data_IF_087916388050
#
_entry.id   IF_087916388050
#
_cell.length_a   1.000
_cell.length_b   1.000
_cell.length_c   1.000
_cell.angle_alpha   90.00
_cell.angle_beta   90.00
_cell.angle_gamma   90.00
#
_symmetry.space_group_name_H-M   'P 1'
#
loop_
_entity.id
_entity.type
_entity.pdbx_description
1 polymer ?
#
# COMPACT_ATOMS: atom_id res chain seq x y z
N UNK A 1 10.94 0.10 21.09
CA UNK A 1 9.63 -0.09 21.48
C UNK A 1 9.55 0.77 20.46
N UNK A 2 8.43 0.84 19.52
CA UNK A 2 7.84 1.60 18.68
C UNK A 2 7.08 2.51 19.10
N UNK A 3 7.31 3.98 19.13
CA UNK A 3 6.35 4.92 19.77
C UNK A 3 5.37 5.67 18.92
N UNK A 4 3.97 5.71 19.51
CA UNK A 4 3.11 6.55 19.00
C UNK A 4 2.85 5.71 17.62
N UNK A 5 2.61 4.56 17.35
CA UNK A 5 2.32 3.59 16.69
C UNK A 5 0.86 4.03 16.39
N UNK A 6 0.67 3.62 14.88
CA UNK A 6 -0.58 3.89 14.67
C UNK A 6 -1.06 2.62 13.05
N UNK A 7 -1.67 2.20 13.41
CA UNK A 7 -2.07 1.03 12.00
C UNK A 7 -3.34 1.68 11.34
N UNK A 8 -3.65 1.45 9.87
CA UNK A 8 -4.60 1.81 9.15
C UNK A 8 -5.25 0.63 8.33
N UNK A 9 -6.27 0.80 8.30
CA UNK A 9 -7.01 -0.37 7.26
C UNK A 9 -8.06 0.14 6.50
N UNK A 10 -8.07 -0.19 5.54
CA UNK A 10 -9.15 0.19 4.47
C UNK A 10 -9.29 -0.45 3.47
N UNK A 11 -10.77 -0.37 2.43
CA UNK A 11 -11.03 -1.40 1.81
C UNK A 11 -10.02 -1.23 0.39
N UNK A 12 -9.73 -0.31 0.22
CA UNK A 12 -8.27 0.07 -1.01
C UNK A 12 -7.66 1.31 -0.23
N UNK A 13 -6.53 1.41 -1.22
CA UNK A 13 -5.24 2.03 -0.94
C UNK A 13 -5.67 3.59 -1.31
N UNK A 14 -6.29 4.12 -1.84
CA UNK A 14 -6.74 5.31 -1.63
C UNK A 14 -7.80 5.94 -0.21
N UNK A 15 -8.61 4.82 0.52
CA UNK A 15 -9.02 5.03 1.61
C UNK A 15 -7.74 5.28 2.54
N UNK A 16 -6.88 4.56 2.63
CA UNK A 16 -6.01 4.18 3.61
C UNK A 16 -4.29 5.45 3.48
N UNK A 17 -4.18 5.39 2.43
CA UNK A 17 -3.45 7.07 2.18
C UNK A 17 -4.07 8.19 2.67
N UNK A 18 -5.22 8.30 2.35
CA UNK A 18 -6.28 9.70 3.01
C UNK A 18 -6.10 9.70 4.36
N UNK A 19 -6.51 8.16 5.11
CA UNK A 19 -6.26 8.30 6.35
C UNK A 19 -5.02 8.64 7.33
N UNK A 20 -4.02 8.22 6.25
CA UNK A 20 -2.33 8.09 6.95
C UNK A 20 -1.87 9.83 6.80
N UNK A 21 -2.09 10.26 5.42
CA UNK A 21 -2.22 11.95 5.66
C UNK A 21 -3.28 12.72 6.43
N UNK A 22 -4.45 12.25 6.59
CA UNK A 22 -4.85 13.12 7.70
C UNK A 22 -4.46 13.04 8.98
N UNK A 23 -3.95 11.83 9.49
CA UNK A 23 -3.25 11.93 10.56
C UNK A 23 -2.22 12.11 11.01
N UNK A 24 -0.93 11.69 9.99
CA UNK A 24 0.07 12.55 9.95
C UNK A 24 -0.05 14.07 10.23
N UNK A 25 -0.98 14.94 9.12
CA UNK A 25 -0.80 16.02 8.97
C UNK A 25 -1.63 16.52 10.70
N UNK A 26 -2.70 15.75 11.19
CA UNK A 26 -3.04 16.60 12.59
C UNK A 26 -2.73 16.07 13.76
N UNK A 27 -1.66 15.11 13.27
CA UNK A 27 -0.53 14.86 14.95
C UNK A 27 0.41 15.26 14.67
N UNK A 28 1.32 15.32 13.93
CA UNK A 28 2.66 15.83 14.17
C UNK A 28 3.04 17.59 13.32
N UNK A 29 3.66 17.95 14.03
CA UNK A 29 4.32 19.68 13.36
C UNK A 29 5.23 19.35 12.55
N UNK A 30 5.10 19.51 11.24
CA UNK A 30 5.80 18.83 9.96
C UNK A 30 6.86 20.22 9.57
N UNK A 31 7.85 19.94 10.14
CA UNK A 31 8.98 21.69 9.55
C UNK A 31 9.87 21.12 8.50
N UNK A 32 11.20 21.85 8.24
CA UNK A 32 11.60 21.72 7.03
C UNK A 32 12.30 20.57 7.67
N UNK A 33 13.10 20.34 8.44
CA UNK A 33 14.04 19.45 8.86
C UNK A 33 13.27 17.79 9.26
N UNK A 34 12.22 17.81 8.79
CA UNK A 34 11.00 16.58 9.01
C UNK A 34 11.66 15.40 7.82
N UNK A 35 12.29 14.65 8.19
CA UNK A 35 12.32 13.16 7.47
C UNK A 35 11.05 12.52 6.96
N UNK A 36 10.83 12.18 5.99
CA UNK A 36 9.40 11.49 6.00
C UNK A 36 10.21 9.95 5.10
N UNK A 37 10.37 8.88 6.39
CA UNK A 37 10.61 7.66 6.21
C UNK A 37 9.44 6.43 5.53
N UNK A 38 9.69 6.02 4.50
CA UNK A 38 8.75 5.48 4.23
C UNK A 38 9.25 3.57 3.68
N UNK A 39 8.77 2.53 3.61
CA UNK A 39 8.77 1.67 3.31
C UNK A 39 8.11 0.67 2.71
N UNK A 40 8.43 -0.17 1.69
CA UNK A 40 6.90 -1.03 0.95
C UNK A 40 7.47 -2.34 0.20
N UNK A 41 7.12 -3.48 0.29
CA UNK A 41 7.33 -4.56 -0.71
C UNK A 41 7.31 -4.41 -1.67
N UNK A 42 7.09 -2.95 -2.62
CA UNK A 42 7.07 -2.85 -4.12
C UNK A 42 5.84 -3.62 -4.33
N UNK A 43 5.01 -3.84 -3.90
CA UNK A 43 3.84 -4.51 -4.08
C UNK A 43 2.70 -3.81 -4.83
N UNK A 44 1.74 -4.07 -5.54
CA UNK A 44 0.66 -3.40 -6.71
C UNK A 44 0.02 -2.17 -5.55
N UNK A 45 0.75 -1.29 -5.58
CA UNK A 45 -0.54 0.07 -4.74
C UNK A 45 0.43 0.41 -3.76
N UNK A 46 1.47 0.24 -3.91
CA UNK A 46 2.38 0.30 -2.80
C UNK A 46 4.08 1.11 -3.62
N UNK A 47 4.27 2.01 -4.39
CA UNK A 47 5.01 2.25 -5.46
C UNK A 47 5.44 3.27 -5.06
N UNK A 48 6.99 3.41 -4.85
CA UNK A 48 7.70 4.26 -4.65
C UNK A 48 7.04 5.69 -4.64
N UNK A 49 6.52 5.79 -5.93
CA UNK A 49 5.79 7.22 -6.47
C UNK A 49 4.69 7.63 -5.70
N UNK A 50 3.57 6.86 -5.46
CA UNK A 50 2.56 6.92 -3.95
C UNK A 50 3.18 7.67 -2.98
N UNK A 51 4.40 7.13 -2.36
CA UNK A 51 5.11 7.71 -1.25
C UNK A 51 5.58 8.95 -1.40
N UNK A 52 5.90 9.42 -2.47
CA UNK A 52 6.79 10.54 -3.22
C UNK A 52 5.66 11.52 -3.40
N UNK A 53 3.93 11.29 -3.90
CA UNK A 53 2.80 12.21 -3.96
C UNK A 53 2.71 12.32 -1.76
N UNK A 54 2.60 11.23 -1.45
CA UNK A 54 2.36 11.44 0.35
C UNK A 54 2.91 12.62 0.44
N UNK A 55 4.49 12.24 0.95
CA UNK A 55 5.44 13.39 1.01
C UNK A 55 5.43 14.47 0.47
N UNK A 56 4.93 14.88 -0.53
CA UNK A 56 4.57 16.20 -1.49
C UNK A 56 3.48 17.03 -1.24
N UNK A 57 2.39 15.87 -0.54
CA UNK A 57 1.27 16.16 -0.14
C UNK A 57 1.03 16.93 1.16
N UNK A 58 2.08 16.70 2.44
CA UNK A 58 2.28 17.12 3.94
C UNK A 58 3.96 17.96 3.83
N UNK A 59 4.09 18.57 2.32
CA UNK A 59 5.06 19.46 2.27
C UNK A 59 6.72 19.51 2.88
N UNK A 60 6.92 17.84 3.16
CA UNK A 60 7.99 17.51 3.84
C UNK A 60 9.50 17.40 2.93
N UNK A 61 10.69 18.21 2.97
CA UNK A 61 11.73 18.53 2.68
C UNK A 61 12.31 17.49 2.11
N UNK A 62 12.29 16.55 2.87
CA UNK A 62 13.11 15.22 2.66
C UNK A 62 12.30 13.89 2.66
N UNK A 63 12.37 13.02 1.67
CA UNK A 63 11.60 12.06 1.65
C UNK A 63 12.81 10.69 1.21
N UNK A 64 12.88 9.54 2.02
CA UNK A 64 13.03 8.33 1.72
C UNK A 64 12.68 7.24 1.67
N UNK A 65 12.52 6.49 0.63
CA UNK A 65 11.91 5.66 0.75
C UNK A 65 12.77 4.17 0.38
N UNK A 66 12.52 3.17 0.76
CA UNK A 66 12.77 1.93 1.07
C UNK A 66 12.43 0.92 0.38
N UNK A 67 12.80 -0.21 -0.07
CA UNK A 67 12.25 -1.48 -0.17
C UNK A 67 12.60 -2.26 0.79
N UNK A 68 11.24 -2.93 1.08
CA UNK A 68 11.52 -4.38 2.44
C UNK A 68 12.74 -5.32 2.38
N UNK A 69 13.72 -5.35 3.02
CA UNK A 69 14.93 -5.82 2.86
C UNK A 69 14.45 -7.46 2.77
N UNK A 70 13.18 -8.30 3.73
CA UNK A 70 12.89 -9.41 3.63
C UNK A 70 12.42 -9.70 2.70
N UNK A 71 11.11 -9.29 1.55
CA UNK A 71 11.27 -9.25 0.91
C UNK A 71 12.03 -9.26 -0.68
N UNK A 72 12.95 -8.54 -0.84
CA UNK A 72 13.94 -8.47 -1.47
C UNK A 72 15.06 -9.86 -1.96
N UNK A 73 15.72 -9.91 -0.24
CA UNK A 73 15.97 -11.10 0.31
C UNK A 73 15.62 -12.54 -0.29
N UNK A 74 14.11 -12.47 -0.15
CA UNK A 74 13.58 -13.62 -0.44
C UNK A 74 13.16 -13.55 -1.70
N UNK A 75 13.07 -12.51 -2.67
CA UNK A 75 12.99 -12.79 -4.31
C UNK A 75 14.25 -13.41 -4.31
N UNK A 76 15.60 -12.46 -4.17
CA UNK A 76 16.57 -13.21 -4.90
C UNK A 76 16.86 -14.72 -4.52
N UNK A 77 16.64 -15.48 -3.24
CA UNK A 77 16.63 -16.05 -2.56
C UNK A 77 15.91 -17.59 -3.62
N UNK A 78 14.94 -17.24 -3.73
CA UNK A 78 13.44 -17.41 -4.89
C UNK A 78 14.07 -17.88 -5.90
N UNK A 79 14.71 -17.44 -6.41
CA UNK A 79 15.49 -16.95 -7.94
C UNK A 79 16.20 -18.04 -7.78
N UNK A 80 17.54 -17.38 -7.06
CA UNK A 80 18.75 -17.83 -7.20
C UNK A 80 18.87 -19.56 -6.98
N UNK A 81 18.21 -19.88 -5.69
CA UNK A 81 18.48 -21.27 -5.41
C UNK A 81 17.71 -22.05 -6.49
N UNK A 82 16.61 -22.07 -7.29
CA UNK A 82 16.06 -22.32 -8.18
C UNK A 82 16.92 -22.69 -9.61
N UNK A 83 17.71 -21.48 -10.07
CA UNK A 83 18.40 -21.16 -10.97
C UNK A 83 19.68 -21.76 -11.36
N UNK A 84 20.44 -20.92 -10.43
CA UNK A 84 21.77 -20.35 -10.33
C UNK A 84 22.04 -20.19 -8.52
N UNK A 85 22.33 -21.52 -7.83
CA UNK A 85 22.73 -21.34 -6.30
C UNK A 85 23.92 -20.41 -6.06
N UNK A 86 25.04 -21.05 -7.28
CA UNK A 86 26.17 -20.39 -6.91
C UNK A 86 26.04 -18.90 -7.19
N UNK A 87 25.28 -18.26 -7.61
CA UNK A 87 24.95 -17.07 -7.81
C UNK A 87 24.59 -16.25 -6.37
N UNK A 88 24.08 -16.74 -5.54
CA UNK A 88 23.32 -16.24 -4.53
C UNK A 88 24.23 -15.68 -3.57
N UNK A 89 24.96 -15.85 -3.06
CA UNK A 89 25.71 -15.17 -2.25
C UNK A 89 27.12 -13.85 -3.03
N UNK A 90 27.45 -13.87 -4.37
CA UNK A 90 27.70 -12.92 -5.13
C UNK A 90 26.79 -11.97 -5.24
N UNK A 91 25.55 -12.09 -5.26
CA UNK A 91 24.46 -11.34 -5.42
C UNK A 91 24.30 -10.56 -3.89
N UNK A 92 24.10 -11.60 -3.20
CA UNK A 92 23.84 -10.46 -2.15
C UNK A 92 25.21 -9.70 -1.12
N UNK A 93 26.14 -10.23 -1.73
CA UNK A 93 27.42 -8.88 -2.15
C UNK A 93 27.36 -7.78 -2.72
N UNK A 94 26.86 -8.11 -3.80
CA UNK A 94 26.20 -6.79 -4.48
C UNK A 94 25.05 -5.79 -3.93
N UNK A 95 24.20 -6.24 -3.33
CA UNK A 95 22.97 -5.92 -2.74
C UNK A 95 23.73 -5.14 -1.18
N UNK A 96 24.58 -5.76 -0.63
CA UNK A 96 24.63 -5.11 0.76
C UNK A 96 25.93 -4.08 0.06
N UNK A 97 26.93 -4.12 -1.05
CA UNK A 97 27.54 -2.84 -1.35
C UNK A 97 26.82 -1.61 -1.78
N UNK A 98 25.55 -2.46 -2.38
CA UNK A 98 24.34 -1.60 -2.89
C UNK A 98 25.36 -1.39 -4.37
N UNK A 99 26.15 -2.02 -5.05
CA UNK A 99 26.81 -2.37 -6.78
C UNK A 99 26.03 -2.68 -7.03
N UNK A 100 24.97 -1.43 -8.17
CA UNK A 100 24.37 -1.76 -9.11
C UNK A 100 24.75 -2.60 -10.06
N UNK A 101 26.22 -1.90 -10.63
CA UNK A 101 27.13 -2.73 -11.35
C UNK A 101 27.51 -3.79 -11.48
N UNK A 102 27.83 -4.58 -10.04
CA UNK A 102 27.63 -6.10 -9.93
C UNK A 102 26.42 -6.74 -9.68
N UNK A 103 25.72 -5.93 -9.38
CA UNK A 103 24.68 -6.99 -9.79
C UNK A 103 24.00 -7.35 -11.09
N UNK A 104 24.30 -6.27 -11.68
CA UNK A 104 23.89 -6.36 -13.21
C UNK A 104 24.71 -7.36 -13.60
N UNK A 105 26.08 -8.03 -13.29
CA UNK A 105 27.04 -8.68 -13.46
C UNK A 105 26.50 -9.81 -12.86
N UNK A 106 25.78 -9.89 -12.09
CA UNK A 106 25.56 -11.42 -11.68
C UNK A 106 24.48 -11.80 -12.11
N UNK A 107 23.74 -10.75 -12.63
CA UNK A 107 22.31 -11.00 -13.43
C UNK A 107 22.44 -11.73 -14.78
N UNK A 108 23.22 -11.29 -15.33
CA UNK A 108 23.71 -11.11 -16.83
C UNK A 108 24.51 -12.45 -16.98
N UNK A 109 24.62 -13.31 -15.90
CA UNK A 109 25.90 -14.24 -15.86
C UNK A 109 24.85 -15.37 -15.29
N UNK A 110 23.70 -15.32 -14.82
CA UNK A 110 22.72 -16.34 -14.47
C UNK A 110 21.44 -15.77 -15.78
N UNK A 111 21.58 -14.71 -16.53
CA UNK A 111 20.77 -15.24 -17.87
C UNK A 111 21.58 -15.69 -18.46
N UNK A 112 22.90 -16.28 -18.91
CA UNK A 112 23.59 -16.79 -19.53
C UNK A 112 23.48 -18.27 -19.26
N UNK A 113 23.34 -18.66 -18.08
CA UNK A 113 22.90 -19.87 -17.65
C UNK A 113 21.41 -20.29 -18.40
N UNK A 114 20.35 -19.76 -18.35
CA UNK A 114 19.15 -20.26 -18.75
C UNK A 114 19.07 -20.74 -20.31
N UNK A 115 18.21 -21.49 -20.46
CA UNK A 115 18.44 -22.43 -22.23
C UNK A 115 16.76 -22.24 -22.03
N UNK A 116 15.77 -22.59 -21.76
CA UNK A 116 14.64 -22.19 -22.06
C UNK A 116 14.39 -21.48 -21.85
N UNK A 117 12.77 -21.08 -23.06
CA UNK A 117 12.39 -19.50 -23.39
C UNK A 117 11.74 -18.81 -22.14
N UNK A 118 10.67 -20.03 -21.22
CA UNK A 118 9.43 -19.74 -20.21
C UNK A 118 10.70 -19.50 -19.00
N UNK A 119 11.88 -20.11 -19.12
CA UNK A 119 12.46 -19.40 -18.01
C UNK A 119 13.57 -17.99 -17.83
N UNK A 120 13.52 -17.74 -19.44
CA UNK A 120 13.79 -16.24 -20.06
C UNK A 120 12.82 -15.32 -19.81
N UNK A 121 11.53 -15.82 -19.84
CA UNK A 121 10.68 -14.53 -19.04
C UNK A 121 10.55 -14.58 -18.32
N UNK A 122 10.31 -15.51 -17.10
CA UNK A 122 10.90 -15.12 -15.64
C UNK A 122 11.80 -14.72 -15.18
N UNK A 123 12.78 -14.85 -15.81
CA UNK A 123 14.07 -14.05 -15.45
C UNK A 123 13.76 -12.30 -15.60
N UNK A 124 13.23 -12.45 -17.03
CA UNK A 124 13.18 -10.77 -16.98
C UNK A 124 12.14 -9.98 -16.44
N UNK A 125 11.19 -11.16 -15.88
CA UNK A 125 9.85 -10.30 -15.02
C UNK A 125 10.81 -9.76 -13.55
N UNK A 126 11.85 -10.82 -13.17
CA UNK A 126 12.37 -10.94 -12.17
C UNK A 126 13.61 -9.67 -12.03
N UNK A 127 14.67 -9.62 -13.16
CA UNK A 127 15.30 -8.55 -13.43
C UNK A 127 14.90 -7.27 -13.51
N UNK A 128 14.39 -7.22 -14.54
CA UNK A 128 13.40 -5.52 -14.74
C UNK A 128 13.34 -5.00 -13.68
N UNK A 129 12.07 -5.54 -12.82
CA UNK A 129 11.82 -4.51 -11.38
C UNK A 129 12.55 -4.52 -10.19
N UNK A 130 13.56 -5.33 -10.45
CA UNK A 130 14.99 -5.46 -9.92
C UNK A 130 15.74 -3.77 -9.70
N UNK A 131 16.31 -4.18 -11.18
CA UNK A 131 17.27 -2.91 -11.41
C UNK A 131 16.40 -1.81 -11.52
N UNK A 132 15.64 -1.60 -12.25
CA UNK A 132 14.51 -0.39 -12.16
C UNK A 132 14.55 0.00 -10.84
N UNK A 133 14.44 -0.36 -9.69
CA UNK A 133 14.26 0.02 -8.06
C UNK A 133 15.52 -0.35 -7.70
N UNK A 134 16.55 -0.61 -7.98
CA UNK A 134 17.53 -1.15 -7.15
C UNK A 134 18.08 -0.11 -6.37
N UNK A 135 17.65 1.49 -6.43
CA UNK A 135 17.83 2.89 -5.68
C UNK A 135 17.39 2.58 -4.08
N UNK A 136 16.03 2.26 -4.69
CA UNK A 136 15.44 1.44 -3.34
C UNK A 136 16.24 0.61 -2.26
N UNK A 137 16.69 0.01 -2.48
CA UNK A 137 17.72 -1.31 -1.80
C UNK A 137 18.75 -1.11 -0.61
N UNK A 138 19.21 0.73 -1.28
CA UNK A 138 20.30 1.25 -0.31
C UNK A 138 20.04 1.60 1.02
N UNK A 139 20.97 0.62 1.75
CA UNK A 139 20.51 0.42 3.11
C UNK A 139 20.87 2.09 4.18
N UNK A 140 19.73 2.32 5.01
CA UNK A 140 19.35 3.56 5.68
C UNK A 140 20.90 3.59 6.31
N UNK A 141 21.87 3.37 6.48
CA UNK A 141 23.25 3.85 7.48
C UNK A 141 23.96 4.59 6.00
N UNK A 142 24.15 3.69 4.73
CA UNK A 142 24.19 4.17 3.32
C UNK A 142 23.85 5.47 2.93
N UNK A 143 22.77 6.30 3.73
CA UNK A 143 22.63 7.29 3.41
C UNK A 143 22.06 8.44 4.43
N UNK A 144 23.20 8.20 5.58
CA UNK A 144 22.93 8.88 6.88
C UNK A 144 22.02 9.01 7.71
N UNK A 145 21.27 7.58 7.57
CA UNK A 145 20.01 7.54 8.55
C UNK A 145 20.77 6.02 9.61
N UNK A 146 21.80 6.62 10.66
CA UNK A 146 22.12 5.37 11.42
C UNK A 146 21.11 4.82 11.85
N UNK A 147 20.46 5.32 13.02
CA UNK A 147 19.52 4.93 13.95
C UNK A 147 17.86 4.39 13.08
N UNK A 148 17.84 4.30 12.14
CA UNK A 148 16.67 4.03 11.48
C UNK A 148 16.64 2.27 11.21
N UNK A 149 15.01 1.93 11.92
CA UNK A 149 14.92 0.35 11.60
C UNK A 149 13.92 0.05 10.78
N UNK A 150 14.18 -0.16 9.96
CA UNK A 150 13.12 -0.60 8.68
C UNK A 150 12.31 -2.03 9.06
N UNK A 151 11.36 -2.92 8.52
CA UNK A 151 10.70 -3.84 8.22
C UNK A 151 10.01 -4.41 9.13
N UNK A 152 9.48 -3.71 9.87
CA UNK A 152 8.94 -3.69 10.95
C UNK A 152 7.21 -4.39 10.78
N UNK A 153 6.69 -3.97 9.57
CA UNK A 153 5.51 -4.48 8.43
C UNK A 153 5.05 -5.83 9.23
N UNK A 154 5.80 -6.85 8.57
CA UNK A 154 5.57 -8.21 8.95
C UNK A 154 4.85 -8.56 10.06
N UNK A 155 6.03 -8.25 11.44
CA UNK A 155 5.47 -8.40 12.53
C UNK A 155 4.50 -7.90 12.84
N UNK A 156 4.09 -6.68 12.39
CA UNK A 156 2.16 -5.81 12.81
C UNK A 156 1.36 -6.70 11.76
N UNK A 157 1.53 -7.38 10.44
CA UNK A 157 0.66 -7.75 10.31
C UNK A 157 0.49 -8.95 10.77
N UNK A 158 0.78 -9.86 11.62
CA UNK A 158 0.86 -11.64 12.25
C UNK A 158 -0.33 -11.08 12.79
N UNK A 159 -0.71 -9.66 13.45
CA UNK A 159 -1.73 -9.45 14.35
C UNK A 159 -3.26 -9.82 13.60
N UNK A 160 -3.43 -9.40 12.18
CA UNK A 160 -4.28 -10.21 11.41
C UNK A 160 -4.32 -10.98 11.01
N UNK A 161 -3.21 -11.62 10.43
CA UNK A 161 -3.07 -12.45 9.51
C UNK A 161 -3.35 -13.98 10.42
N UNK A 162 -2.46 -14.00 11.34
CA UNK A 162 -2.56 -15.03 12.35
C UNK A 162 -4.10 -14.99 12.57
N UNK A 163 -4.99 -14.08 13.03
CA UNK A 163 -6.47 -14.74 12.87
C UNK A 163 -7.49 -14.90 11.70
N UNK A 164 -7.38 -14.13 10.77
CA UNK A 164 -8.12 -14.51 9.67
C UNK A 164 -7.62 -15.38 8.17
N UNK A 165 -6.33 -15.62 8.30
CA UNK A 165 -5.56 -16.69 7.42
C UNK A 165 -5.65 -17.83 7.75
N UNK A 166 -5.41 -19.23 7.34
CA UNK A 166 -5.12 -20.30 7.47
C UNK A 166 -6.21 -20.81 8.44
N UNK A 167 -7.57 -20.34 8.83
CA UNK A 167 -8.40 -21.33 9.73
C UNK A 167 -9.42 -21.69 9.22
N UNK A 168 -9.39 -21.80 7.77
CA UNK A 168 -10.90 -22.41 7.71
C UNK A 168 -12.02 -21.43 7.35
N UNK A 169 -11.56 -20.09 7.07
CA UNK A 169 -12.65 -19.15 7.24
C UNK A 169 -12.37 -18.61 6.02
N UNK A 170 -14.02 -18.32 5.90
CA UNK A 170 -14.12 -17.41 3.98
C UNK A 170 -14.41 -15.94 4.44
N UNK A 171 -13.61 -15.26 4.02
CA UNK A 171 -13.93 -13.45 4.31
C UNK A 171 -14.82 -13.12 3.24
N UNK A 172 -16.31 -12.33 3.33
CA UNK A 172 -16.30 -10.95 1.86
C UNK A 172 -15.17 -10.01 2.37
N UNK A 173 -14.80 -9.19 1.20
CA UNK A 173 -13.95 -8.14 1.48
C UNK A 173 -14.54 -6.94 2.37
N UNK A 174 -15.75 -6.72 2.51
CA UNK A 174 -16.08 -6.14 3.74
C UNK A 174 -15.92 -6.55 5.44
N UNK A 175 -15.97 -7.93 5.19
CA UNK A 175 -16.10 -8.74 6.52
C UNK A 175 -14.61 -8.28 6.59
N UNK A 176 -13.88 -8.85 5.99
CA UNK A 176 -12.36 -9.16 6.35
C UNK A 176 -11.88 -7.79 6.65
N UNK A 177 -12.33 -6.60 6.22
CA UNK A 177 -12.18 -4.90 6.21
C UNK A 177 -12.43 -4.86 7.99
N UNK A 178 -13.95 -5.11 8.42
CA UNK A 178 -14.44 -4.83 9.56
C UNK A 178 -14.02 -5.42 10.49
N UNK A 179 -13.51 -7.02 10.39
CA UNK A 179 -12.62 -7.93 10.97
C UNK A 179 -11.51 -7.07 11.91
N UNK A 180 -10.65 -7.04 10.91
CA UNK A 180 -9.42 -6.21 10.76
C UNK A 180 -9.19 -5.18 11.48
N UNK A 181 -10.39 -4.07 11.28
CA UNK A 181 -10.64 -2.88 12.14
C UNK A 181 -10.56 -2.95 13.43
N UNK A 182 -11.82 -4.35 13.81
CA UNK A 182 -12.14 -4.65 15.11
C UNK A 182 -10.49 -5.21 15.76
N UNK A 183 -9.79 -6.14 15.21
CA UNK A 183 -8.60 -6.71 15.49
C UNK A 183 -7.85 -5.19 16.12
N UNK A 184 -7.49 -4.49 15.36
CA UNK A 184 -6.71 -3.12 15.42
C UNK A 184 -6.99 -2.11 16.97
N UNK A 185 -8.80 -2.38 16.63
CA UNK A 185 -9.37 -1.31 18.07
C UNK A 185 -9.06 -2.39 19.23
N UNK A 186 -9.30 -3.14 19.01
CA UNK A 186 -8.68 -4.49 20.48
C UNK A 186 -7.65 -4.44 20.88
N UNK A 187 -6.00 -4.05 19.88
CA UNK A 187 -5.04 -3.81 20.43
C UNK A 187 -5.20 -2.43 21.22
N UNK A 188 -5.89 -1.42 20.64
CA UNK A 188 -5.40 -0.40 20.74
C UNK A 188 -6.09 -0.03 22.44
N UNK A 189 -7.20 -1.20 22.78
CA UNK A 189 -7.73 -1.04 24.20
C UNK A 189 -9.22 -0.18 23.45
N UNK A 190 -9.92 0.31 22.32
CA UNK A 190 -10.99 0.84 22.04
C UNK A 190 -11.95 0.50 21.64
N UNK A 191 -11.83 -1.34 21.67
CA UNK A 191 -13.04 -1.84 21.58
C UNK A 191 -14.37 -2.25 22.29
N UNK A 192 -14.08 -1.73 23.44
CA UNK A 192 -15.61 -1.08 24.25
C UNK A 192 -15.93 -0.04 24.29
N UNK A 193 -14.98 0.79 23.48
CA UNK A 193 -15.84 2.34 22.93
C UNK A 193 -16.44 1.86 21.52
N UNK A 194 -16.05 1.08 20.81
CA UNK A 194 -16.67 0.81 19.65
C UNK A 194 -17.98 0.26 20.27
N UNK A 195 -18.22 -0.17 20.94
CA UNK A 195 -19.88 -1.02 21.27
C UNK A 195 -20.37 0.18 22.12
N UNK A 196 -19.68 0.51 23.24
CA UNK A 196 -20.77 0.91 24.10
C UNK A 196 -20.32 2.54 24.10
N UNK A 197 -19.42 3.16 23.39
CA UNK A 197 -19.30 4.23 23.35
C UNK A 197 -20.50 5.46 22.71
N UNK A 198 -19.79 7.09 22.82
CA UNK A 198 -21.18 8.08 22.43
C UNK A 198 -21.08 8.09 21.01
N UNK A 199 -19.93 7.58 20.70
CA UNK A 199 -19.96 7.82 18.74
C UNK A 199 -21.04 7.94 18.00
N UNK A 200 -21.91 6.81 18.19
CA UNK A 200 -23.36 6.54 17.11
C UNK A 200 -23.87 8.07 17.49
N UNK A 201 -24.01 8.66 18.91
CA UNK A 201 -24.81 9.71 18.99
C UNK A 201 -24.06 11.21 18.33
N UNK A 202 -23.25 11.50 18.29
CA UNK A 202 -22.15 12.17 17.61
C UNK A 202 -21.93 11.87 15.92
N UNK A 203 -22.25 10.97 15.35
CA UNK A 203 -22.21 10.34 14.58
C UNK A 203 -23.48 11.04 13.77
N UNK A 204 -24.75 10.19 14.52
CA UNK A 204 -26.29 10.59 14.26
C UNK A 204 -26.36 12.46 13.97
N UNK A 205 -25.74 13.18 15.06
CA UNK A 205 -25.73 14.97 15.13
C UNK A 205 -25.19 14.86 13.87
N UNK A 206 -24.14 14.52 13.22
CA UNK A 206 -23.11 14.94 12.21
C UNK A 206 -24.45 14.76 11.04
N UNK A 207 -24.76 13.60 10.84
CA UNK A 207 -25.68 13.23 9.92
C UNK A 207 -26.81 13.70 9.55
N UNK A 208 -27.31 14.33 10.84
CA UNK A 208 -28.74 15.26 10.66
C UNK A 208 -28.23 16.32 10.07
N UNK A 209 -27.04 17.32 10.24
CA UNK A 209 -26.84 18.75 10.24
C UNK A 209 -26.09 18.81 8.91
N UNK A 210 -25.91 17.84 8.16
CA UNK A 210 -25.42 17.39 6.89
C UNK A 210 -26.73 17.20 6.14
N UNK A 211 -28.13 16.71 6.35
CA UNK A 211 -28.94 16.21 5.55
C UNK A 211 -29.85 17.23 4.99
N UNK A 212 -30.18 18.78 5.53
CA UNK A 212 -30.66 19.72 4.10
C UNK A 212 -29.76 20.25 3.29
N UNK A 213 -28.58 20.58 3.37
CA UNK A 213 -27.70 20.80 2.37
C UNK A 213 -27.74 19.80 1.26
N UNK A 214 -27.21 18.09 1.45
CA UNK A 214 -27.86 17.25 0.53
C UNK A 214 -28.82 17.18 -0.15
N UNK A 215 -29.89 17.62 0.57
CA UNK A 215 -31.20 17.64 0.19
C UNK A 215 -31.08 18.75 -1.26
N UNK A 216 -31.05 19.54 -0.76
CA UNK A 216 -30.70 21.29 -1.38
C UNK A 216 -29.71 20.63 -2.89
N UNK A 217 -29.04 20.45 -2.75
CA UNK A 217 -27.99 19.71 -3.87
C UNK A 217 -28.29 18.99 -4.66
N UNK A 218 -28.90 17.76 -4.51
CA UNK A 218 -30.05 17.15 -5.03
C UNK A 218 -31.06 17.67 -5.84
N UNK A 219 -31.76 18.57 -4.98
CA UNK A 219 -32.78 19.33 -5.59
C UNK A 219 -32.31 20.44 -6.80
N UNK A 220 -31.63 21.10 -6.61
CA UNK A 220 -31.33 21.81 -7.69
C UNK A 220 -30.45 20.98 -8.82
N UNK A 221 -29.67 19.70 -8.57
CA UNK A 221 -29.24 19.09 -9.43
C UNK A 221 -30.20 18.52 -10.37
N UNK A 222 -31.63 17.94 -9.76
CA UNK A 222 -32.98 17.40 -10.52
C UNK A 222 -33.51 18.77 -11.53
N UNK A 223 -33.76 19.94 -10.96
CA UNK A 223 -34.00 21.09 -11.56
C UNK A 223 -32.88 21.69 -12.66
N UNK A 224 -31.77 21.19 -12.22
CA UNK A 224 -30.60 21.50 -13.97
C UNK A 224 -31.15 20.38 -14.63
N UNK A 225 -31.36 19.04 -14.31
CA UNK A 225 -31.74 18.15 -15.24
C UNK A 225 -32.92 18.23 -16.06
N UNK A 226 -33.94 18.83 -15.66
CA UNK A 226 -35.39 19.33 -16.24
C UNK A 226 -35.14 20.52 -16.96
N UNK A 227 -33.94 21.41 -16.81
CA UNK A 227 -33.78 22.66 -18.04
C UNK A 227 -33.02 21.76 -18.98
N UNK A 228 -32.51 20.61 -19.35
CA UNK A 228 -31.76 20.31 -20.24
C UNK A 228 -32.67 19.53 -21.24
N UNK A 229 -33.81 19.48 -21.36
CA UNK A 229 -34.67 18.40 -22.21
C UNK A 229 -34.55 17.40 -22.52
N UNK A 230 -33.30 16.88 -21.33
CA UNK A 230 -33.33 15.03 -21.54
C UNK A 230 -34.27 14.21 -20.93
N UNK A 231 -35.51 13.32 -21.48
CA UNK A 231 -36.21 12.60 -20.94
C UNK A 231 -35.29 11.77 -19.98
N UNK A 232 -36.27 11.84 -18.81
CA UNK A 232 -35.42 10.94 -18.03
C UNK A 232 -36.26 9.43 -18.45
N UNK A 233 -35.00 8.77 -19.35
CA UNK A 233 -35.67 7.32 -19.60
C UNK A 233 -35.28 6.81 -21.03
N UNK A 234 -34.28 8.19 -21.90
CA UNK A 234 -34.16 7.70 -23.44
C UNK A 234 -32.58 7.77 -23.34
N UNK A 235 -31.71 6.16 -23.15
CA UNK A 235 -31.01 5.88 -22.99
C UNK A 235 -31.09 4.35 -23.83
N UNK A 236 -31.80 4.36 -25.01
CA UNK A 236 -32.25 2.98 -25.56
C UNK A 236 -30.67 2.23 -26.00
N UNK A 237 -30.01 2.94 -27.10
CA UNK A 237 -28.53 2.36 -26.95
C UNK A 237 -27.50 1.62 -26.36
N UNK A 238 -27.43 1.92 -24.85
CA UNK A 238 -26.77 1.54 -24.24
C UNK A 238 -27.05 0.42 -23.43
N UNK A 239 -28.50 0.10 -22.93
CA UNK A 239 -29.02 -1.15 -22.47
C UNK A 239 -29.50 -2.15 -23.46
N UNK A 240 -28.97 -2.30 -24.99
CA UNK A 240 -29.12 -3.07 -25.87
C UNK A 240 -27.57 -3.74 -25.73
N UNK A 241 -27.00 -3.13 -25.74
CA UNK A 241 -25.38 -3.97 -25.34
C UNK A 241 -25.09 -4.62 -24.68
N UNK A 242 -25.76 -4.05 -23.50
CA UNK A 242 -25.47 -5.17 -22.18
C UNK A 242 -26.18 -6.42 -21.81
N UNK A 243 -27.32 -6.27 -22.92
CA UNK A 243 -28.10 -7.58 -22.68
C UNK A 243 -27.77 -8.83 -23.65
N UNK A 244 -26.57 -8.31 -24.53
CA UNK A 244 -25.82 -9.28 -25.17
C UNK A 244 -24.74 -10.40 -24.70
N UNK A 245 -24.59 -9.43 -23.74
CA UNK A 245 -23.79 -10.52 -22.69
C UNK A 245 -23.87 -11.44 -21.07
N UNK A 246 -25.50 -11.65 -21.06
CA UNK A 246 -25.57 -12.61 -19.70
C UNK A 246 -26.01 -13.82 -20.44
#
# INVERSE_FOLDING_TARGET
VLQEKREFVGLNNHQVRDQVLDYLYNTFELTEETILLTNSDGGHGYTPYIFKEVAKALGVARHEHFWDVYHVNKKLKDYFNRYAPELLDPAFEALDAHSKKDMITVLDTAESLLSAEGDLEQFEAFKRPLLQNFQFTKAPKLRGLENTVLGVMETQHRKITYRMKKRGMYWTTWGASAMSQMILLAYEGNLRELFFGSWREDYQKIVEANQPKVRQIRHKANQHKDHTGVKPGHIPSQHKKYKKYQ
#
